data_IF_934130928214
#
_entry.id   IF_934130928214
#
_cell.length_a   1.000
_cell.length_b   1.000
_cell.length_c   1.000
_cell.angle_alpha   90.00
_cell.angle_beta   90.00
_cell.angle_gamma   90.00
#
_symmetry.space_group_name_H-M   'P 1'
#
loop_
_entity.id
_entity.type
_entity.pdbx_description
1 polymer ?
#
# COMPACT_ATOMS: atom_id res chain seq x y z
N UNK A 1 16.77 6.96 17.63
CA UNK A 1 16.45 6.92 17.58
C UNK A 1 16.59 7.11 17.18
N UNK A 2 16.50 7.08 16.55
CA UNK A 2 16.76 7.57 15.64
C UNK A 2 16.69 7.85 14.99
N UNK A 3 16.51 8.24 14.94
CA UNK A 3 16.46 8.96 14.64
C UNK A 3 16.25 9.21 13.30
N UNK A 4 16.81 8.97 13.26
CA UNK A 4 17.16 8.36 11.87
C UNK A 4 15.95 8.00 11.01
N UNK A 5 15.96 7.61 11.76
CA UNK A 5 14.31 7.42 11.29
C UNK A 5 14.33 8.11 11.20
N UNK A 6 14.30 9.03 11.29
CA UNK A 6 13.03 9.84 10.85
C UNK A 6 13.76 10.45 9.86
N UNK A 7 14.47 9.84 9.19
CA UNK A 7 14.41 10.55 8.13
C UNK A 7 13.40 9.51 7.74
N UNK A 8 12.60 10.22 7.07
CA UNK A 8 11.59 9.52 6.69
C UNK A 8 11.58 10.21 5.07
N UNK A 9 11.36 8.64 4.23
CA UNK A 9 11.53 9.26 3.31
C UNK A 9 10.40 10.14 2.38
N UNK A 10 10.49 11.17 1.70
CA UNK A 10 9.51 12.14 1.49
C UNK A 10 8.36 11.12 1.03
N UNK A 11 8.46 9.99 0.29
CA UNK A 11 7.31 9.59 -0.66
C UNK A 11 6.21 8.91 1.10
N UNK A 12 7.09 8.43 1.64
CA UNK A 12 6.13 8.14 3.21
C UNK A 12 5.54 9.25 3.62
N UNK A 13 5.79 10.55 3.69
CA UNK A 13 5.03 11.28 4.11
C UNK A 13 3.37 11.78 3.38
N UNK A 14 3.59 10.85 2.24
CA UNK A 14 2.75 11.46 1.54
C UNK A 14 1.51 10.30 1.61
N UNK A 15 2.05 9.20 1.55
CA UNK A 15 1.69 7.95 1.89
C UNK A 15 0.60 7.90 2.84
N UNK A 16 1.12 8.42 3.94
CA UNK A 16 0.17 8.52 5.03
C UNK A 16 -0.37 9.54 5.35
N UNK A 17 -0.72 10.75 4.63
CA UNK A 17 -1.65 11.88 4.71
C UNK A 17 -2.76 11.50 3.95
N UNK A 18 -3.71 11.31 5.13
CA UNK A 18 -5.11 10.83 4.29
C UNK A 18 -5.93 11.69 3.50
N UNK A 19 -5.13 13.26 3.59
CA UNK A 19 -5.97 13.91 2.68
C UNK A 19 -5.71 13.66 0.78
N UNK A 20 -4.11 13.91 0.86
CA UNK A 20 -3.02 13.13 -0.28
C UNK A 20 -3.74 11.52 -0.51
N UNK A 21 -3.97 10.57 -0.13
CA UNK A 21 -4.53 9.51 -0.55
C UNK A 21 -5.76 9.79 -1.02
N UNK A 22 -6.47 10.47 -0.48
CA UNK A 22 -8.13 10.89 -0.33
C UNK A 22 -8.13 11.16 -1.78
N UNK A 23 -7.31 12.44 -2.49
CA UNK A 23 -6.64 13.10 -3.63
C UNK A 23 -6.46 11.57 -5.09
N UNK A 24 -5.56 11.36 -4.17
CA UNK A 24 -5.11 9.78 -5.43
C UNK A 24 -6.04 8.97 -5.10
N UNK A 25 -7.30 8.33 -4.42
CA UNK A 25 -8.43 7.60 -4.63
C UNK A 25 -9.29 7.94 -5.64
N UNK A 26 -9.44 9.59 -5.56
CA UNK A 26 -10.52 10.36 -6.53
C UNK A 26 -9.70 9.94 -7.85
N UNK A 27 -8.83 10.46 -7.89
CA UNK A 27 -8.18 10.67 -9.67
C UNK A 27 -8.35 9.20 -10.19
N UNK A 28 -7.67 8.31 -9.47
CA UNK A 28 -7.76 6.46 -9.69
C UNK A 28 -8.88 6.18 -10.15
N UNK A 29 -10.23 6.61 -9.24
CA UNK A 29 -11.38 6.05 -9.04
C UNK A 29 -11.41 4.36 -9.80
N UNK A 30 -11.24 3.57 -8.57
CA UNK A 30 -10.51 2.08 -8.79
C UNK A 30 -12.08 2.08 -9.06
N UNK A 31 -12.31 0.94 -10.14
CA UNK A 31 -13.47 -0.30 -10.23
C UNK A 31 -13.36 -1.57 -9.89
N UNK A 32 -14.31 -2.51 -10.09
CA UNK A 32 -14.19 -3.58 -9.70
C UNK A 32 -13.68 -4.43 -10.07
N UNK A 33 -13.33 -4.38 -11.57
CA UNK A 33 -12.87 -4.83 -12.66
C UNK A 33 -11.54 -4.92 -12.70
N UNK A 34 -10.64 -3.56 -12.41
CA UNK A 34 -9.32 -3.42 -12.45
C UNK A 34 -8.52 -4.18 -11.65
N UNK A 35 -7.33 -4.28 -11.99
CA UNK A 35 -6.04 -5.34 -11.23
C UNK A 35 -5.20 -3.85 -11.12
N UNK A 36 -4.56 -3.98 -10.04
CA UNK A 36 -3.54 -3.25 -9.28
C UNK A 36 -2.54 -3.56 -8.85
N UNK A 37 -1.63 -2.80 -9.65
CA UNK A 37 -0.12 -2.75 -8.98
C UNK A 37 0.45 -1.93 -8.26
N UNK A 38 0.49 -2.36 -6.60
CA UNK A 38 1.42 -1.10 -6.43
C UNK A 38 3.32 -1.06 -6.14
N UNK A 39 3.84 -0.73 -6.31
CA UNK A 39 5.31 -0.66 -5.76
C UNK A 39 5.60 -0.11 -5.10
N UNK A 40 6.31 -0.57 -3.78
CA UNK A 40 6.64 -0.44 -2.81
C UNK A 40 5.43 0.32 -1.96
N UNK A 41 5.14 -0.89 -1.31
CA UNK A 41 3.92 -0.36 0.00
C UNK A 41 3.97 0.20 0.87
N UNK A 42 5.32 0.22 1.63
CA UNK A 42 5.76 0.58 2.99
C UNK A 42 4.62 -0.10 3.81
N UNK A 43 3.96 0.66 4.51
CA UNK A 43 3.13 0.19 5.70
C UNK A 43 1.66 -0.31 5.57
N UNK A 44 1.20 0.32 3.66
CA UNK A 44 -0.28 -0.47 3.42
C UNK A 44 -0.98 0.69 3.43
N UNK A 45 -0.63 2.25 3.99
CA UNK A 45 -1.56 2.73 4.19
C UNK A 45 -2.97 3.21 2.55
N UNK A 46 -1.69 2.78 1.43
CA UNK A 46 -2.11 3.22 0.04
C UNK A 46 -3.10 2.02 -0.22
N UNK A 47 -2.57 0.50 0.26
CA UNK A 47 -3.08 -0.51 -0.13
C UNK A 47 -4.25 -0.40 0.65
N UNK A 48 -4.65 -0.61 1.78
CA UNK A 48 -5.85 -0.54 2.78
C UNK A 48 -6.87 0.13 2.18
N UNK A 49 -6.74 1.57 1.72
CA UNK A 49 -7.57 2.27 1.47
C UNK A 49 -8.09 1.44 0.16
N UNK A 50 -7.11 0.98 -1.11
CA UNK A 50 -7.76 0.47 -2.07
C UNK A 50 -8.18 -0.88 -2.57
N UNK A 51 -7.29 -1.95 -1.63
CA UNK A 51 -7.44 -3.10 -1.46
C UNK A 51 -9.13 -3.74 -1.71
N UNK A 52 -10.17 -3.42 -1.44
CA UNK A 52 -11.64 -3.68 -1.52
C UNK A 52 -12.39 -3.91 -2.15
N UNK A 53 -11.94 -2.88 -3.11
CA UNK A 53 -12.03 -2.39 -4.87
C UNK A 53 -11.98 -2.91 -6.07
N UNK A 54 -10.58 -3.43 -6.57
CA UNK A 54 -10.23 -3.86 -7.75
C UNK A 54 -10.50 -5.68 -7.47
N UNK A 55 -10.25 -5.98 -8.31
CA UNK A 55 -10.86 -8.00 -9.17
C UNK A 55 -9.31 -8.41 -8.01
N UNK A 56 -8.48 -7.28 -8.55
CA UNK A 56 -6.58 -8.34 -8.41
C UNK A 56 -5.64 -7.16 -7.77
N UNK A 57 -5.18 -7.37 -6.56
CA UNK A 57 -4.22 -6.38 -5.90
C UNK A 57 -2.83 -7.33 -5.54
N UNK A 58 -1.73 -6.63 -6.76
CA UNK A 58 -0.81 -6.70 -6.52
C UNK A 58 0.18 -6.15 -5.82
N UNK A 59 1.14 -6.44 -5.20
CA UNK A 59 2.20 -5.25 -4.41
C UNK A 59 3.20 -6.08 -4.69
N UNK A 60 4.39 -5.03 -4.73
CA UNK A 60 5.87 -5.51 -5.08
C UNK A 60 6.77 -4.45 -4.08
N UNK A 61 7.32 -5.11 -2.72
CA UNK A 61 8.07 -4.93 -1.74
C UNK A 61 9.27 -4.97 -1.66
N UNK A 62 9.76 -4.97 -1.40
CA UNK A 62 11.71 -5.51 -1.19
C UNK A 62 12.26 -5.67 0.17
N UNK A 63 11.62 -4.92 0.81
CA UNK A 63 12.09 -5.28 2.30
C UNK A 63 11.33 -6.35 3.05
N UNK A 64 12.00 -7.20 3.82
CA UNK A 64 11.41 -8.54 3.90
C UNK A 64 10.41 -8.42 5.15
N UNK A 65 11.10 -7.52 5.83
CA UNK A 65 10.04 -7.19 7.14
C UNK A 65 8.36 -6.37 7.09
N UNK A 66 8.72 -5.94 5.68
CA UNK A 66 7.48 -4.86 5.42
C UNK A 66 6.71 -5.82 4.93
N UNK A 67 7.35 -6.88 4.02
CA UNK A 67 6.32 -7.91 3.28
C UNK A 67 5.75 -8.73 4.62
N UNK A 68 6.41 -8.56 5.64
CA UNK A 68 5.90 -9.92 6.61
C UNK A 68 4.93 -9.24 7.37
N UNK A 69 4.66 -8.09 7.62
CA UNK A 69 4.22 -6.99 8.20
C UNK A 69 2.62 -6.76 7.30
N UNK A 70 2.83 -7.23 5.89
CA UNK A 70 1.58 -6.06 5.09
C UNK A 70 0.89 -8.04 4.94
N UNK A 71 1.58 -8.88 4.90
CA UNK A 71 0.90 -10.13 4.80
C UNK A 71 0.27 -10.53 5.99
N UNK A 72 0.26 -10.50 7.26
CA UNK A 72 -0.32 -10.70 8.52
C UNK A 72 -1.08 -9.45 8.25
N UNK A 73 -0.94 -8.41 7.91
CA UNK A 73 -2.27 -7.37 7.89
C UNK A 73 -3.25 -7.45 7.31
N UNK A 74 -3.07 -8.28 5.67
CA UNK A 74 -3.93 -8.26 4.73
C UNK A 74 -4.18 -9.83 4.96
N UNK A 75 -4.04 -10.55 5.61
CA UNK A 75 -4.29 -12.22 5.19
C UNK A 75 -5.26 -12.74 5.22
N UNK A 76 -6.31 -11.82 5.31
CA UNK A 76 -7.76 -12.54 4.99
C UNK A 76 -8.69 -11.50 3.69
N UNK A 77 -7.69 -11.50 3.04
CA UNK A 77 -8.01 -10.46 1.78
C UNK A 77 -7.72 -11.48 0.80
N UNK A 78 -8.78 -11.89 0.15
CA UNK A 78 -8.30 -13.01 -0.98
C UNK A 78 -7.72 -12.50 -2.21
N UNK A 79 -7.95 -10.98 -2.68
CA UNK A 79 -7.51 -10.44 -3.81
C UNK A 79 -6.18 -10.09 -3.90
N UNK A 80 -5.67 -10.11 -2.91
CA UNK A 80 -3.78 -9.29 -2.06
C UNK A 80 -3.04 -10.42 -2.85
N UNK A 81 -2.11 -10.14 -3.35
CA UNK A 81 -1.10 -10.69 -3.44
C UNK A 81 0.39 -9.79 -3.33
N UNK A 82 1.43 -10.13 -2.63
CA UNK A 82 2.81 -9.43 -2.43
C UNK A 82 3.89 -10.50 -3.18
N UNK A 83 4.81 -9.54 -3.67
CA UNK A 83 5.89 -10.36 -4.34
C UNK A 83 7.00 -9.54 -4.01
N UNK A 84 8.36 -10.37 -3.66
CA UNK A 84 9.61 -9.64 -3.11
C UNK A 84 10.32 -8.93 -4.51
#
# INVERSE_FOLDING_TARGET
MNKHIKKKRFGQNFLTDKHILSNIFGFIDPKADDIFLEIGPGSGSMTEMFLGIPEKYDAIEIDKDLIKSLEKKFKNEKNFSIIN
#
